data_IF_272092630632
#
_entry.id   IF_272092630632
#
_cell.length_a   1.000
_cell.length_b   1.000
_cell.length_c   1.000
_cell.angle_alpha   90.00
_cell.angle_beta   90.00
_cell.angle_gamma   90.00
#
_symmetry.space_group_name_H-M   'P 1'
#
loop_
_entity.id
_entity.type
_entity.pdbx_description
1 polymer ?
#
# COMPACT_ATOMS: atom_id res chain seq x y z
N UNK A 1 23.21 63.48 -44.20
CA UNK A 1 23.01 62.07 -44.45
C UNK A 1 23.61 61.20 -43.55
N UNK A 2 22.71 60.70 -42.71
CA UNK A 2 22.37 59.85 -41.75
C UNK A 2 22.16 58.36 -42.30
N UNK A 3 23.03 57.35 -41.98
CA UNK A 3 22.89 56.10 -42.30
C UNK A 3 22.42 55.21 -40.95
N UNK A 4 20.98 55.07 -41.11
CA UNK A 4 20.43 53.93 -40.31
C UNK A 4 20.62 52.75 -40.31
N UNK A 5 21.50 52.00 -39.40
CA UNK A 5 21.20 50.54 -40.00
C UNK A 5 20.27 49.83 -38.76
N UNK A 6 19.04 48.99 -39.47
CA UNK A 6 18.50 47.80 -38.76
C UNK A 6 19.26 47.00 -38.94
N UNK A 7 19.24 46.53 -37.11
CA UNK A 7 19.54 45.77 -36.66
C UNK A 7 18.33 44.51 -36.88
N UNK A 8 18.43 43.32 -37.30
CA UNK A 8 17.43 42.52 -37.43
C UNK A 8 17.80 41.25 -36.20
N UNK A 9 16.64 41.33 -35.22
CA UNK A 9 17.17 40.42 -34.55
C UNK A 9 16.37 38.98 -34.76
N UNK A 10 16.94 38.16 -35.12
CA UNK A 10 16.24 36.72 -35.05
C UNK A 10 16.21 35.61 -33.45
N UNK A 11 15.32 35.77 -33.34
CA UNK A 11 14.19 35.10 -32.41
C UNK A 11 14.42 33.92 -32.38
N UNK A 12 15.37 33.19 -32.29
CA UNK A 12 15.37 31.31 -32.04
C UNK A 12 14.09 31.16 -31.29
N UNK A 13 12.62 30.68 -31.42
CA UNK A 13 12.17 30.33 -29.79
C UNK A 13 12.54 28.67 -30.17
N UNK A 14 13.18 28.60 -29.72
CA UNK A 14 13.72 26.75 -29.27
C UNK A 14 12.13 26.48 -28.96
N UNK A 15 11.34 25.68 -29.01
CA UNK A 15 10.09 25.04 -28.81
C UNK A 15 10.63 23.84 -28.11
N UNK A 16 11.37 23.93 -27.04
CA UNK A 16 11.28 22.16 -26.11
C UNK A 16 9.73 22.06 -25.77
N UNK A 17 9.70 21.06 -26.55
CA UNK A 17 8.47 19.61 -26.89
C UNK A 17 8.93 19.21 -25.22
N UNK A 18 8.42 19.74 -24.32
CA UNK A 18 8.59 18.97 -22.98
C UNK A 18 7.31 17.86 -23.42
N UNK A 19 7.52 16.57 -24.29
CA UNK A 19 6.75 15.27 -24.21
C UNK A 19 6.44 15.25 -22.57
N UNK A 20 5.38 15.36 -22.18
CA UNK A 20 4.48 15.11 -21.28
C UNK A 20 4.69 13.53 -21.32
N UNK A 21 5.66 12.45 -20.91
CA UNK A 21 5.65 10.95 -20.66
C UNK A 21 4.35 10.98 -19.84
N UNK A 22 3.85 10.30 -21.07
CA UNK A 22 2.16 9.67 -20.54
C UNK A 22 2.27 9.19 -19.36
N UNK A 23 1.84 9.31 -17.95
CA UNK A 23 1.90 7.91 -17.35
C UNK A 23 0.46 7.09 -17.38
N UNK A 24 1.14 5.78 -17.08
CA UNK A 24 0.60 4.48 -17.24
C UNK A 24 -0.74 4.74 -17.60
N UNK A 25 -1.91 3.93 -18.08
CA UNK A 25 -3.41 3.97 -17.79
C UNK A 25 -3.57 3.01 -16.11
N UNK A 26 -4.56 3.48 -15.14
CA UNK A 26 -4.88 2.70 -14.35
C UNK A 26 -5.75 1.44 -14.66
N UNK A 27 -5.32 0.50 -13.61
CA UNK A 27 -5.47 -0.81 -14.16
C UNK A 27 -7.95 -1.07 -13.83
N UNK A 28 -8.09 -0.75 -14.85
CA UNK A 28 -9.72 -1.31 -14.90
C UNK A 28 -9.89 -1.96 -14.38
N UNK A 29 -9.53 -3.26 -14.05
CA UNK A 29 -10.24 -4.11 -13.12
C UNK A 29 -9.95 -3.60 -11.31
N UNK A 30 -8.48 -3.44 -11.02
CA UNK A 30 -8.59 -3.06 -9.80
C UNK A 30 -9.42 -1.51 -9.62
N UNK A 31 -9.51 -0.85 -10.49
CA UNK A 31 -10.70 0.01 -10.35
C UNK A 31 -11.91 -0.44 -9.86
N UNK A 32 -12.52 -1.33 -10.53
CA UNK A 32 -13.84 -1.83 -10.57
C UNK A 32 -13.82 -3.19 -9.15
N UNK A 33 -12.95 -3.52 -8.77
CA UNK A 33 -12.80 -3.96 -7.71
C UNK A 33 -12.65 -3.59 -6.37
N UNK A 34 -12.17 -1.94 -6.39
CA UNK A 34 -12.52 -1.14 -5.21
C UNK A 34 -13.76 -0.78 -5.23
N UNK A 35 -14.40 -0.39 -6.33
CA UNK A 35 -15.82 0.19 -6.25
C UNK A 35 -17.00 -1.29 -5.27
N UNK A 36 -16.90 -1.76 -4.92
CA UNK A 36 -17.85 -1.96 -4.30
C UNK A 36 -18.25 -1.25 -3.00
N UNK A 37 -17.11 -0.27 -2.32
CA UNK A 37 -17.58 1.08 -1.73
C UNK A 37 -18.84 1.54 -2.03
N UNK A 38 -19.14 1.69 -3.21
CA UNK A 38 -20.09 2.68 -3.40
C UNK A 38 -21.30 1.49 -3.10
N UNK A 39 -21.83 0.26 -2.85
CA UNK A 39 -22.62 0.02 -1.96
C UNK A 39 -23.22 -0.09 -0.52
N UNK A 40 -22.14 1.13 -0.13
CA UNK A 40 -21.79 1.02 1.35
C UNK A 40 -23.61 1.73 1.69
N UNK A 41 -23.52 2.73 0.81
CA UNK A 41 -24.39 3.63 1.12
C UNK A 41 -26.17 3.16 1.10
N UNK A 42 -26.19 2.10 0.32
CA UNK A 42 -27.33 2.03 -0.38
C UNK A 42 -27.90 0.22 0.29
N UNK A 43 -27.18 -0.26 1.76
CA UNK A 43 -27.43 -1.55 1.86
C UNK A 43 -27.62 -1.18 3.45
N UNK A 44 -28.46 -1.47 4.14
CA UNK A 44 -28.28 -1.53 5.67
C UNK A 44 -26.50 -2.05 6.27
N UNK A 45 -26.71 -3.32 5.45
CA UNK A 45 -25.40 -4.07 6.22
C UNK A 45 -23.96 -3.20 5.75
N UNK A 46 -24.13 -2.42 4.55
CA UNK A 46 -22.68 -1.41 4.32
C UNK A 46 -23.16 -0.12 4.69
N UNK A 47 -24.22 0.42 5.49
CA UNK A 47 -24.43 1.48 6.33
C UNK A 47 -24.07 1.37 7.78
N UNK A 48 -24.44 -0.01 8.23
CA UNK A 48 -23.42 -0.69 9.63
C UNK A 48 -22.09 -0.81 9.59
N UNK A 49 -21.27 -1.01 8.72
CA UNK A 49 -20.07 -1.34 8.30
C UNK A 49 -19.28 0.02 8.52
N UNK A 50 -20.34 0.90 7.68
CA UNK A 50 -19.48 2.86 7.17
C UNK A 50 -19.52 3.09 9.30
N UNK A 51 -20.64 2.67 9.91
CA UNK A 51 -20.83 3.51 10.95
C UNK A 51 -19.61 2.94 11.89
N UNK A 52 -19.45 1.19 11.79
CA UNK A 52 -18.63 0.79 12.38
C UNK A 52 -17.24 1.52 11.84
N UNK A 53 -16.78 1.84 10.74
CA UNK A 53 -15.61 2.42 10.37
C UNK A 53 -15.12 3.31 11.17
N UNK A 54 -16.39 4.67 11.29
CA UNK A 54 -16.22 5.50 11.77
C UNK A 54 -15.83 5.44 13.41
N UNK A 55 -16.28 4.46 13.79
CA UNK A 55 -16.13 3.60 15.38
C UNK A 55 -14.86 2.96 16.00
N UNK A 56 -14.44 2.25 15.11
CA UNK A 56 -13.16 1.81 14.99
C UNK A 56 -12.28 2.26 14.59
N UNK A 57 -12.14 3.52 13.88
CA UNK A 57 -10.91 3.87 13.51
C UNK A 57 -10.77 5.33 14.41
N UNK A 58 -11.85 6.07 15.47
CA UNK A 58 -11.59 6.73 16.25
C UNK A 58 -10.90 5.71 17.57
N UNK A 59 -11.86 4.38 17.41
CA UNK A 59 -11.02 3.55 19.15
C UNK A 59 -9.75 3.16 18.95
N UNK A 60 -9.10 2.91 17.76
CA UNK A 60 -7.63 3.08 17.45
C UNK A 60 -6.63 4.01 17.94
N UNK A 61 -7.38 5.22 17.39
CA UNK A 61 -6.53 6.48 17.50
C UNK A 61 -6.63 7.21 18.84
N UNK A 62 -7.53 6.41 19.56
CA UNK A 62 -7.87 6.89 21.10
C UNK A 62 -7.16 5.38 21.83
N UNK A 63 -6.68 4.75 21.37
CA UNK A 63 -6.18 3.64 22.01
C UNK A 63 -7.40 2.56 22.89
N UNK A 64 -8.51 3.04 22.65
CA UNK A 64 -9.61 2.32 23.60
C UNK A 64 -9.84 1.02 23.17
N UNK A 65 -9.91 0.39 21.75
CA UNK A 65 -10.22 -0.77 20.94
C UNK A 65 -9.26 -2.03 22.00
N UNK A 66 -9.40 -2.61 22.25
CA UNK A 66 -8.66 -3.70 22.43
C UNK A 66 -8.64 -4.72 20.87
N UNK A 67 -7.46 -4.68 20.45
CA UNK A 67 -7.11 -5.33 19.19
C UNK A 67 -5.46 -6.09 19.28
N UNK A 68 -5.20 -6.83 19.12
CA UNK A 68 -4.12 -7.20 18.75
C UNK A 68 -3.13 -6.32 18.44
N UNK A 69 -2.13 -6.03 19.06
CA UNK A 69 -0.91 -4.93 18.90
C UNK A 69 0.71 -5.68 19.01
N UNK A 70 1.87 -5.19 18.48
CA UNK A 70 2.78 -5.32 18.29
C UNK A 70 3.70 -4.68 19.21
N UNK A 71 3.25 -3.63 19.61
CA UNK A 71 3.68 -2.98 21.02
C UNK A 71 2.49 -2.03 21.61
N UNK A 72 3.31 -1.48 22.66
CA UNK A 72 2.31 -0.87 23.88
C UNK A 72 1.52 0.76 23.14
N UNK A 73 0.35 1.43 23.61
CA UNK A 73 0.02 2.19 22.93
C UNK A 73 0.75 3.44 22.73
N UNK A 74 1.57 3.89 23.83
CA UNK A 74 2.86 5.20 23.37
C UNK A 74 3.63 4.67 22.39
N UNK A 75 4.26 3.52 22.17
CA UNK A 75 5.42 3.10 21.45
C UNK A 75 4.66 2.59 19.27
N UNK A 76 3.39 2.35 19.75
CA UNK A 76 2.76 2.79 18.54
C UNK A 76 2.42 3.86 17.76
N UNK A 77 2.35 5.38 18.87
CA UNK A 77 2.29 5.90 18.31
C UNK A 77 3.91 6.64 18.19
N UNK A 78 4.53 6.61 18.85
CA UNK A 78 6.10 6.78 18.25
C UNK A 78 6.43 5.50 16.91
N UNK A 79 6.08 5.06 16.78
CA UNK A 79 6.39 4.46 15.11
C UNK A 79 5.36 5.13 14.25
N UNK A 80 3.96 5.04 14.85
CA UNK A 80 3.59 5.99 13.81
C UNK A 80 3.72 7.46 13.23
N UNK A 81 4.68 8.09 14.00
CA UNK A 81 5.54 9.02 13.78
C UNK A 81 6.41 8.84 13.20
N UNK A 82 7.41 7.69 13.12
CA UNK A 82 8.40 7.63 12.06
C UNK A 82 7.83 6.93 10.82
N UNK A 83 6.97 5.92 10.62
CA UNK A 83 5.77 5.94 9.84
C UNK A 83 5.21 6.80 8.85
N UNK A 84 5.50 8.37 9.32
CA UNK A 84 4.77 9.41 8.32
C UNK A 84 5.80 9.44 7.33
N UNK A 85 6.96 9.08 7.35
CA UNK A 85 7.43 9.60 6.35
C UNK A 85 7.63 8.09 5.40
N UNK A 86 7.30 8.62 4.40
CA UNK A 86 6.91 8.11 2.89
C UNK A 86 7.78 8.54 1.78
N UNK A 87 8.31 7.48 0.68
CA UNK A 87 8.59 8.29 -0.47
C UNK A 87 8.66 6.38 -1.06
N UNK A 88 8.17 6.57 -2.52
CA UNK A 88 8.17 5.50 -3.08
C UNK A 88 9.94 4.85 -3.67
N UNK A 89 10.54 5.52 -2.88
CA UNK A 89 12.35 5.47 -3.67
C UNK A 89 12.94 4.56 -2.67
N UNK A 90 12.72 4.46 -1.37
CA UNK A 90 13.30 3.59 -0.64
C UNK A 90 12.47 2.82 0.44
N UNK A 91 12.81 1.65 0.86
CA UNK A 91 12.27 0.95 1.52
C UNK A 91 12.72 1.13 3.44
N UNK A 92 13.63 1.66 3.56
CA UNK A 92 14.33 2.53 4.81
C UNK A 92 13.48 2.41 6.00
N UNK A 93 12.15 2.80 6.11
CA UNK A 93 11.10 2.57 7.31
C UNK A 93 10.36 1.36 7.41
N UNK A 94 10.46 0.38 5.99
CA UNK A 94 10.10 -0.67 6.50
C UNK A 94 11.43 -1.72 6.92
N UNK A 95 12.52 -1.34 7.42
CA UNK A 95 13.52 -2.09 7.24
C UNK A 95 13.47 -2.69 8.36
N UNK A 96 12.66 -2.40 9.44
CA UNK A 96 12.88 -3.00 11.18
C UNK A 96 12.18 -4.11 10.96
N UNK A 97 11.42 -4.70 9.90
CA UNK A 97 10.90 -6.16 9.64
C UNK A 97 11.39 -6.78 9.14
N UNK A 98 13.15 -6.91 8.88
CA UNK A 98 14.11 -7.50 8.35
C UNK A 98 14.67 -7.92 9.68
N UNK A 99 14.48 -7.54 10.92
CA UNK A 99 14.85 -7.36 12.14
C UNK A 99 16.18 -6.81 12.77
N UNK A 100 17.02 -6.91 13.75
CA UNK A 100 17.51 -6.22 14.27
C UNK A 100 18.66 -5.59 13.63
N UNK A 101 19.52 -6.84 13.29
CA UNK A 101 20.76 -6.72 12.97
C UNK A 101 20.32 -6.68 11.14
N UNK A 102 19.83 -7.40 10.03
CA UNK A 102 19.62 -6.85 8.78
C UNK A 102 18.81 -5.43 8.44
N UNK A 103 18.07 -5.16 9.42
CA UNK A 103 17.26 -4.02 9.26
C UNK A 103 18.15 -3.22 9.46
N UNK A 104 19.07 -2.98 10.66
CA UNK A 104 20.10 -1.83 10.58
C UNK A 104 21.29 -2.04 9.51
N UNK A 105 21.59 -3.25 8.68
CA UNK A 105 22.28 -3.30 7.25
C UNK A 105 21.66 -3.00 6.32
N UNK A 106 20.37 -3.06 6.22
CA UNK A 106 19.55 -2.34 5.09
C UNK A 106 19.93 -0.80 5.50
N UNK A 107 19.15 -0.16 6.07
CA UNK A 107 19.38 1.18 6.77
C UNK A 107 20.76 1.67 6.52
N UNK A 108 22.18 1.14 6.66
CA UNK A 108 23.11 1.58 6.93
C UNK A 108 23.61 2.06 5.53
N UNK A 109 23.31 1.43 4.35
CA UNK A 109 23.57 1.32 3.02
C UNK A 109 21.86 2.17 2.40
N UNK A 110 21.19 1.60 2.51
CA UNK A 110 19.65 2.35 1.95
C UNK A 110 18.70 3.54 2.70
N UNK A 111 18.93 4.58 2.92
CA UNK A 111 18.04 5.28 4.30
C UNK A 111 17.47 6.36 3.28
N UNK A 112 17.03 7.66 3.92
CA UNK A 112 16.31 8.85 3.65
C UNK A 112 17.71 9.51 4.43
N UNK A 113 18.24 10.86 3.76
CA UNK A 113 18.83 11.55 4.01
C UNK A 113 18.02 12.93 4.61
N UNK A 114 16.45 13.17 3.93
CA UNK A 114 15.97 13.85 4.21
C UNK A 114 15.01 13.88 3.87
N UNK A 115 13.45 14.66 3.64
CA UNK A 115 12.24 14.31 3.76
C UNK A 115 12.11 13.88 1.99
N UNK A 116 13.27 14.12 1.03
CA UNK A 116 12.90 14.46 -0.33
C UNK A 116 13.69 13.33 -0.89
N UNK A 117 15.33 13.11 0.01
CA UNK A 117 16.10 12.50 -0.95
C UNK A 117 16.45 11.26 -0.35
N UNK A 118 16.95 10.14 -0.86
CA UNK A 118 17.65 9.05 -0.32
C UNK A 118 19.08 8.72 -0.99
N UNK A 119 19.35 7.97 -0.03
CA UNK A 119 21.00 7.22 -0.62
C UNK A 119 20.96 6.68 -1.83
N UNK A 120 21.90 6.42 -2.51
CA UNK A 120 21.87 5.75 -3.63
C UNK A 120 21.81 3.87 -3.86
N UNK A 121 20.59 3.86 -3.95
CA UNK A 121 20.46 2.67 -4.63
C UNK A 121 21.40 1.86 -5.41
N UNK A 122 21.89 0.51 -5.57
CA UNK A 122 21.58 -0.10 -6.26
C UNK A 122 21.09 -0.35 -7.40
N UNK A 123 21.22 -0.50 -8.72
CA UNK A 123 20.20 -0.18 -9.99
C UNK A 123 19.46 -0.91 -10.06
N UNK A 124 19.53 -2.37 -9.72
CA UNK A 124 18.50 -3.32 -9.87
C UNK A 124 17.44 -3.28 -8.83
N UNK A 125 17.64 -2.79 -7.11
CA UNK A 125 17.40 -2.62 -6.57
C UNK A 125 16.39 -1.30 -6.67
N UNK A 126 16.74 0.23 -6.95
CA UNK A 126 15.78 0.88 -7.46
C UNK A 126 14.76 0.95 -8.45
N UNK A 127 15.46 0.23 -9.18
CA UNK A 127 14.91 0.43 -10.84
C UNK A 127 13.19 -0.86 -10.25
N UNK A 128 13.58 -1.93 -9.50
CA UNK A 128 12.34 -2.57 -9.24
C UNK A 128 11.60 -2.04 -7.78
N UNK A 129 11.96 -1.61 -7.15
CA UNK A 129 11.12 -0.32 -6.02
C UNK A 129 10.47 0.96 -6.77
N UNK A 130 11.33 1.01 -7.99
CA UNK A 130 10.85 2.26 -7.81
C UNK A 130 9.62 2.19 -9.21
N UNK A 131 9.91 1.02 -9.77
CA UNK A 131 8.39 0.46 -10.91
C UNK A 131 7.44 -0.11 -10.02
N UNK A 132 7.55 -1.25 -9.36
CA UNK A 132 6.21 -1.74 -8.37
C UNK A 132 5.52 -0.34 -7.44
N UNK A 133 6.53 0.58 -7.06
CA UNK A 133 5.64 1.76 -6.33
C UNK A 133 5.08 2.59 -7.46
N UNK A 134 5.44 3.14 -8.20
CA UNK A 134 5.44 3.82 -9.25
C UNK A 134 4.06 2.99 -10.23
N UNK A 135 4.00 1.95 -10.31
CA UNK A 135 2.70 0.64 -10.91
C UNK A 135 1.51 1.13 -9.80
N UNK A 136 1.67 0.26 -8.79
CA UNK A 136 0.76 0.50 -7.77
C UNK A 136 0.19 1.71 -7.27
N UNK A 137 0.81 2.67 -6.73
CA UNK A 137 0.72 4.23 -6.90
C UNK A 137 -0.23 4.34 -7.85
N UNK A 138 0.19 4.56 -8.87
CA UNK A 138 -1.00 4.83 -10.17
C UNK A 138 -2.49 4.44 -9.89
N UNK A 139 -2.55 3.23 -9.60
CA UNK A 139 -3.84 2.79 -9.25
C UNK A 139 -4.28 3.13 -8.08
N UNK A 140 -3.70 3.26 -6.81
CA UNK A 140 -4.37 4.07 -5.82
C UNK A 140 -5.19 5.73 -5.89
N UNK A 141 -3.92 6.24 -6.98
CA UNK A 141 -3.85 7.88 -6.68
C UNK A 141 -5.12 7.56 -8.15
N UNK A 142 -5.70 7.00 -9.18
CA UNK A 142 -6.85 6.43 -9.53
C UNK A 142 -7.95 6.70 -8.91
N UNK A 143 -8.00 5.59 -8.37
CA UNK A 143 -8.88 5.07 -7.16
C UNK A 143 -9.69 5.96 -6.43
N UNK A 144 -8.30 6.85 -5.90
CA UNK A 144 -8.66 8.12 -4.63
C UNK A 144 -9.60 8.91 -5.84
N UNK A 145 -9.72 9.45 -7.02
CA UNK A 145 -9.98 10.67 -6.83
C UNK A 145 -11.51 10.51 -8.21
N UNK A 146 -11.12 8.92 -8.26
CA UNK A 146 -12.02 7.99 -9.49
C UNK A 146 -13.89 8.17 -8.48
N UNK A 147 -13.18 7.75 -6.96
CA UNK A 147 -14.33 7.75 -5.91
C UNK A 147 -14.82 8.36 -5.24
N UNK A 148 -14.03 10.21 -5.22
CA UNK A 148 -14.33 11.19 -4.65
C UNK A 148 -15.10 12.31 -5.61
N UNK A 149 -14.64 12.56 -6.76
CA UNK A 149 -15.07 13.64 -7.57
C UNK A 149 -15.44 13.27 -9.05
N UNK A 150 -14.89 11.65 -9.53
CA UNK A 150 -15.34 11.17 -11.23
C UNK A 150 -13.95 11.53 -11.79
N UNK A 151 -12.65 11.88 -11.76
CA UNK A 151 -11.45 11.94 -12.57
C UNK A 151 -10.36 11.05 -11.70
N UNK A 152 -9.71 11.19 -12.52
CA UNK A 152 -8.11 10.01 -12.04
C UNK A 152 -7.05 10.71 -11.37
N UNK A 153 -7.26 12.25 -11.52
CA UNK A 153 -6.17 13.12 -10.92
C UNK A 153 -6.61 14.53 -9.98
N UNK A 154 -7.71 14.73 -10.12
CA UNK A 154 -8.42 15.49 -9.14
C UNK A 154 -8.84 16.55 -9.92
N UNK A 155 -8.89 17.10 -11.60
CA UNK A 155 -8.69 17.88 -12.05
C UNK A 155 -9.09 17.66 -13.26
N UNK A 156 -8.38 16.57 -14.21
CA UNK A 156 -8.39 16.47 -15.41
C UNK A 156 -10.38 15.30 -15.73
N UNK A 157 -10.92 15.71 -16.83
CA UNK A 157 -12.15 15.29 -16.97
C UNK A 157 -11.62 13.22 -17.09
N UNK A 158 -12.96 12.55 -16.44
CA UNK A 158 -12.51 11.34 -16.52
C UNK A 158 -12.46 10.76 -17.91
N UNK A 159 -11.42 10.04 -18.56
CA UNK A 159 -11.04 9.46 -19.45
C UNK A 159 -12.84 8.60 -20.30
N UNK A 160 -12.88 8.38 -21.21
CA UNK A 160 -14.04 7.55 -21.67
C UNK A 160 -14.04 5.90 -21.39
N UNK A 161 -12.45 5.28 -20.67
CA UNK A 161 -13.00 4.29 -20.32
C UNK A 161 -13.28 3.93 -18.73
N UNK A 162 -12.93 5.10 -17.99
CA UNK A 162 -12.93 5.20 -16.64
C UNK A 162 -14.86 5.95 -16.41
N UNK A 163 -15.25 6.47 -17.50
CA UNK A 163 -16.62 6.84 -17.38
C UNK A 163 -17.18 5.91 -17.89
N UNK A 164 -17.03 4.62 -18.80
CA UNK A 164 -17.40 3.32 -18.84
C UNK A 164 -17.89 2.32 -17.24
N UNK A 165 -16.69 2.40 -16.74
CA UNK A 165 -16.52 1.96 -15.38
C UNK A 165 -17.48 2.95 -14.13
N UNK A 166 -17.20 4.03 -14.20
CA UNK A 166 -18.11 4.66 -13.26
C UNK A 166 -19.72 4.55 -13.42
N UNK A 167 -20.21 4.31 -14.67
CA UNK A 167 -21.29 3.87 -15.11
C UNK A 167 -21.85 2.49 -14.77
N UNK A 168 -20.88 1.34 -15.18
CA UNK A 168 -21.08 0.37 -14.63
C UNK A 168 -21.58 0.28 -13.16
N UNK A 169 -20.76 0.57 -12.24
CA UNK A 169 -20.81 0.55 -10.77
C UNK A 169 -21.76 1.80 -10.32
N UNK A 170 -22.27 2.45 -11.18
CA UNK A 170 -24.11 3.26 -10.77
C UNK A 170 -23.47 4.53 -10.31
N UNK A 171 -22.01 5.07 -10.79
CA UNK A 171 -21.94 5.91 -10.34
C UNK A 171 -21.22 6.47 -8.86
N UNK A 172 -20.23 7.32 -8.50
CA UNK A 172 -19.08 7.08 -7.40
C UNK A 172 -20.30 8.93 -6.59
N UNK A 173 -20.28 8.53 -5.57
CA UNK A 173 -20.56 9.39 -4.95
C UNK A 173 -19.36 9.62 -3.45
N UNK A 174 -19.40 10.89 -2.89
CA UNK A 174 -18.83 11.19 -1.48
C UNK A 174 -19.19 10.46 -0.33
N UNK A 175 -18.74 9.03 -0.78
CA UNK A 175 -19.75 7.85 0.70
C UNK A 175 -19.40 8.30 1.95
N UNK A 176 -17.89 8.27 2.02
CA UNK A 176 -17.30 8.93 3.26
C UNK A 176 -17.93 9.98 3.97
N UNK A 177 -17.79 11.04 2.86
CA UNK A 177 -17.82 12.53 3.57
C UNK A 177 -19.30 13.25 3.98
N UNK A 178 -20.10 12.22 2.71
CA UNK A 178 -21.50 12.09 3.32
C UNK A 178 -21.86 11.37 4.32
N UNK A 179 -21.40 10.04 4.81
CA UNK A 179 -21.87 8.97 6.22
C UNK A 179 -20.95 10.09 6.84
N UNK A 180 -20.09 10.77 7.11
CA UNK A 180 -18.97 11.06 8.49
C UNK A 180 -19.64 12.82 8.49
N UNK A 181 -20.75 13.30 7.92
CA UNK A 181 -21.18 14.34 7.57
C UNK A 181 -20.20 15.46 7.73
N UNK A 182 -19.25 15.21 6.47
CA UNK A 182 -18.36 16.10 5.89
C UNK A 182 -18.43 16.00 4.97
N UNK A 183 -19.26 16.72 3.72
CA UNK A 183 -19.64 16.02 2.12
C UNK A 183 -18.28 17.18 1.47
N UNK A 184 -18.13 17.03 0.76
CA UNK A 184 -17.14 17.45 -0.27
C UNK A 184 -17.17 18.93 -0.40
N UNK A 185 -16.52 19.93 -0.63
CA UNK A 185 -16.34 21.53 -0.28
C UNK A 185 -17.01 22.00 0.92
N UNK A 186 -17.45 21.08 2.05
CA UNK A 186 -17.32 21.38 3.14
C UNK A 186 -16.29 22.08 3.61
N UNK A 187 -16.68 23.57 4.80
CA UNK A 187 -15.50 24.04 5.24
C UNK A 187 -14.86 22.85 5.76
N UNK A 188 -13.12 23.02 6.23
CA UNK A 188 -12.11 22.09 6.62
C UNK A 188 -12.16 20.46 5.66
N UNK A 189 -13.26 20.26 5.11
CA UNK A 189 -13.23 19.26 4.59
C UNK A 189 -12.33 19.22 3.61
N UNK A 190 -11.99 17.87 2.71
CA UNK A 190 -11.28 17.32 1.48
C UNK A 190 -12.71 18.61 0.14
N UNK A 191 -11.81 18.74 -0.95
CA UNK A 191 -11.92 19.80 -1.87
C UNK A 191 -12.97 18.73 -2.69
N UNK A 192 -12.14 17.84 -3.32
CA UNK A 192 -12.80 16.32 -3.85
C UNK A 192 -13.77 15.53 -3.15
N UNK A 193 -13.84 15.55 -1.87
CA UNK A 193 -14.76 14.23 -1.20
C UNK A 193 -13.76 13.30 -0.48
N UNK A 194 -14.56 12.60 -0.06
CA UNK A 194 -14.19 11.56 0.98
C UNK A 194 -12.81 11.96 2.08
N UNK A 195 -13.23 12.91 2.90
CA UNK A 195 -12.26 13.76 3.49
C UNK A 195 -11.64 12.66 4.72
N UNK A 196 -10.45 12.63 5.62
CA UNK A 196 -9.92 11.97 6.27
C UNK A 196 -10.25 12.58 7.39
N UNK A 197 -9.84 11.31 8.27
CA UNK A 197 -10.47 11.67 9.98
C UNK A 197 -9.82 12.24 10.66
N UNK A 198 -8.37 13.03 10.43
CA UNK A 198 -8.21 13.90 10.96
C UNK A 198 -9.08 15.79 10.53
N UNK A 199 -9.65 15.09 9.69
CA UNK A 199 -10.76 16.48 9.11
C UNK A 199 -11.99 16.14 9.65
N UNK A 200 -12.77 15.05 9.91
CA UNK A 200 -14.43 14.76 10.35
C UNK A 200 -13.94 14.49 11.85
N UNK A 201 -13.34 14.29 12.04
CA UNK A 201 -13.18 13.56 14.00
C UNK A 201 -11.86 14.96 14.73
N UNK A 202 -12.69 15.84 15.06
CA UNK A 202 -11.82 16.88 16.07
C UNK A 202 -10.79 16.36 16.92
N UNK A 203 -11.83 15.12 17.77
CA UNK A 203 -11.48 14.57 19.11
C UNK A 203 -10.28 13.77 19.13
N UNK A 204 -9.89 13.50 17.79
CA UNK A 204 -8.39 12.70 17.69
C UNK A 204 -7.20 13.46 18.16
N UNK A 205 -6.86 12.84 19.38
CA UNK A 205 -6.05 12.63 20.47
C UNK A 205 -4.22 13.00 19.43
N UNK A 206 -4.19 14.45 19.51
CA UNK A 206 -2.42 14.95 19.52
C UNK A 206 -1.44 13.95 20.68
N UNK A 207 -0.44 13.46 19.30
CA UNK A 207 0.79 12.89 19.96
C UNK A 207 2.13 13.78 19.63
N UNK A 208 2.93 14.04 19.78
CA UNK A 208 4.45 14.61 19.49
C UNK A 208 5.18 13.58 19.42
N UNK A 209 6.50 13.75 18.80
CA UNK A 209 8.01 12.82 18.99
C UNK A 209 8.69 12.68 17.48
N UNK A 210 9.63 12.15 17.71
CA UNK A 210 10.65 12.16 16.43
C UNK A 210 10.10 11.31 15.56
N UNK A 211 10.27 12.30 14.49
CA UNK A 211 9.91 11.49 13.12
C UNK A 211 11.21 10.34 12.10
N UNK A 212 11.03 9.61 11.37
CA UNK A 212 12.11 8.91 10.94
C UNK A 212 13.64 9.59 10.67
N UNK A 213 13.46 10.81 10.88
CA UNK A 213 15.04 11.31 10.67
C UNK A 213 14.97 12.66 12.07
N UNK A 214 14.54 12.37 12.93
CA UNK A 214 14.41 12.70 14.43
C UNK A 214 14.07 14.19 14.44
N UNK A 215 13.65 14.69 13.55
CA UNK A 215 12.76 15.88 13.57
C UNK A 215 11.62 15.92 14.44
N UNK A 216 11.20 16.57 15.30
CA UNK A 216 9.80 16.54 15.83
C UNK A 216 8.77 16.97 15.23
N UNK A 217 7.96 15.64 15.04
CA UNK A 217 6.40 15.80 14.32
C UNK A 217 5.51 15.61 15.32
N UNK A 218 4.30 15.75 15.11
CA UNK A 218 2.81 15.21 15.59
C UNK A 218 1.70 14.97 14.34
N UNK A 219 0.83 14.20 14.91
CA UNK A 219 -0.12 13.46 14.45
C UNK A 219 -1.35 14.04 13.73
N UNK A 220 -1.41 15.44 14.20
CA UNK A 220 -2.79 16.52 13.68
C UNK A 220 -2.61 17.37 12.52
N UNK A 221 -1.23 17.65 11.87
CA UNK A 221 -1.23 18.39 11.08
C UNK A 221 -0.23 17.70 9.91
N UNK A 222 -0.98 16.69 9.31
CA UNK A 222 -0.33 16.05 8.00
C UNK A 222 -0.07 17.05 6.90
N UNK A 223 0.53 18.08 7.19
CA UNK A 223 1.27 18.85 6.37
C UNK A 223 3.19 18.94 6.36
N UNK A 224 3.58 17.55 5.80
CA UNK A 224 5.18 17.83 5.32
C UNK A 224 5.28 19.06 5.06
N UNK A 225 5.18 19.62 4.48
CA UNK A 225 5.82 20.60 3.24
C UNK A 225 5.06 20.38 1.94
N UNK A 226 6.48 21.03 1.36
CA UNK A 226 6.36 20.71 -0.34
C UNK A 226 5.62 19.05 -1.12
N UNK A 227 6.09 18.35 0.11
CA UNK A 227 5.84 16.82 -0.35
C UNK A 227 4.75 15.70 -0.57
N UNK A 228 4.42 16.48 0.99
CA UNK A 228 3.13 15.89 1.12
C UNK A 228 2.10 17.27 2.38
N UNK A 229 0.70 17.44 1.28
CA UNK A 229 -0.30 17.81 1.64
C UNK A 229 -1.75 17.01 1.69
N UNK A 230 -2.28 16.67 2.60
CA UNK A 230 -3.81 15.54 2.68
C UNK A 230 -4.71 16.32 3.06
N UNK A 231 -4.65 17.74 2.88
CA UNK A 231 -6.10 18.53 3.36
C UNK A 231 -6.58 18.61 1.80
N UNK A 232 -5.91 18.24 0.53
CA UNK A 232 -6.95 18.22 -0.42
C UNK A 232 -6.73 16.80 -0.92
N UNK A 233 -6.60 15.88 -0.46
CA UNK A 233 -6.26 14.45 -0.64
C UNK A 233 -6.91 13.23 -0.81
N UNK A 234 -8.00 12.72 -1.39
CA UNK A 234 -8.86 12.05 -0.65
C UNK A 234 -8.80 10.52 0.34
N UNK A 235 -9.65 10.16 0.83
CA UNK A 235 -8.65 9.30 2.06
C UNK A 235 -8.60 7.89 1.33
N UNK A 236 -9.71 7.29 0.44
CA UNK A 236 -9.75 6.22 0.31
C UNK A 236 -9.79 5.98 -1.53
N UNK A 237 -9.08 4.66 -1.91
CA UNK A 237 -8.42 4.04 -1.04
C UNK A 237 -6.66 4.55 -0.42
N UNK A 238 -6.18 4.19 0.77
CA UNK A 238 -4.87 4.75 1.18
C UNK A 238 -3.60 4.16 0.25
N UNK A 239 -3.58 5.32 -0.66
CA UNK A 239 -1.72 5.26 -1.24
C UNK A 239 -0.70 4.80 -0.18
N UNK A 240 -0.67 5.43 0.98
CA UNK A 240 0.57 5.01 1.67
C UNK A 240 0.33 3.94 2.18
N UNK A 241 -0.68 3.11 2.93
CA UNK A 241 -1.05 1.78 2.77
C UNK A 241 -0.87 1.00 1.43
N UNK A 242 -1.22 1.17 0.35
CA UNK A 242 -0.56 0.60 -1.00
C UNK A 242 1.06 0.23 -1.11
N UNK A 243 1.54 1.71 -0.75
CA UNK A 243 3.19 1.73 -0.95
C UNK A 243 3.92 0.61 0.32
N UNK A 244 3.36 0.82 1.37
CA UNK A 244 4.05 -0.02 2.69
C UNK A 244 3.63 -1.62 2.80
N UNK A 245 2.06 -1.81 1.92
CA UNK A 245 2.15 -3.54 1.29
C UNK A 245 2.99 -3.55 0.18
N UNK A 246 3.51 -2.71 -1.06
CA UNK A 246 4.18 -3.25 -1.86
C UNK A 246 5.41 -3.73 -1.71
N UNK A 247 6.06 -2.46 -0.44
CA UNK A 247 7.43 -2.47 -0.11
C UNK A 247 7.31 -3.42 0.66
N UNK A 248 6.41 -3.86 1.79
CA UNK A 248 6.78 -5.10 2.57
C UNK A 248 6.63 -6.53 1.74
N UNK A 249 5.81 -6.69 0.94
CA UNK A 249 5.81 -7.43 0.02
C UNK A 249 7.36 -7.71 -1.03
N UNK A 250 7.47 -6.75 -1.35
CA UNK A 250 8.72 -6.90 -2.18
C UNK A 250 9.90 -7.06 -1.27
N UNK A 251 10.34 -6.48 0.14
CA UNK A 251 10.81 -7.37 0.97
C UNK A 251 10.63 -8.75 1.61
N UNK A 252 10.04 -9.16 1.75
CA UNK A 252 9.58 -10.27 2.11
C UNK A 252 9.87 -11.29 0.67
N UNK A 253 9.34 -10.74 -0.34
CA UNK A 253 10.13 -11.94 -1.39
C UNK A 253 12.11 -11.91 -1.68
N UNK A 254 12.34 -10.73 -1.76
CA UNK A 254 13.64 -10.21 -1.92
C UNK A 254 14.59 -11.24 -0.73
N UNK A 255 13.71 -11.08 0.51
CA UNK A 255 14.33 -11.62 1.72
C UNK A 255 13.52 -13.04 2.43
N UNK A 256 13.47 -14.11 1.48
CA UNK A 256 12.25 -15.17 2.26
C UNK A 256 12.53 -15.31 3.53
N UNK A 257 13.50 -15.47 3.76
CA UNK A 257 13.74 -15.83 5.59
C UNK A 257 13.32 -14.82 6.67
N UNK A 258 12.59 -13.78 6.13
CA UNK A 258 11.77 -12.55 6.91
C UNK A 258 10.45 -12.45 5.97
N UNK A 259 9.80 -13.02 5.57
CA UNK A 259 8.34 -13.29 5.03
C UNK A 259 7.44 -12.88 5.19
N UNK A 260 6.77 -13.90 6.82
CA UNK A 260 6.33 -13.12 7.66
C UNK A 260 6.15 -12.11 8.70
N UNK A 261 7.19 -11.55 9.03
CA UNK A 261 7.87 -10.93 9.21
C UNK A 261 7.50 -9.35 8.26
N UNK A 262 7.83 -9.08 7.32
CA UNK A 262 7.54 -8.03 6.53
C UNK A 262 6.56 -8.48 6.36
N UNK A 263 6.03 -9.06 5.94
CA UNK A 263 4.20 -9.13 5.71
C UNK A 263 3.19 -8.54 7.50
N UNK A 264 3.64 -8.70 8.26
CA UNK A 264 3.39 -8.16 9.41
C UNK A 264 3.56 -6.80 9.66
N UNK A 265 5.10 -6.74 9.38
CA UNK A 265 5.78 -5.07 9.23
C UNK A 265 4.83 -4.13 8.11
N UNK A 266 4.04 -4.56 7.32
CA UNK A 266 3.13 -4.08 6.57
C UNK A 266 1.88 -4.10 6.87
N UNK A 267 1.72 -4.89 7.27
CA UNK A 267 -0.12 -4.69 8.63
C UNK A 267 0.22 -3.11 9.40
N UNK A 268 1.28 -3.54 10.21
CA UNK A 268 1.94 -2.13 10.79
C UNK A 268 1.62 -1.20 10.67
N UNK A 269 2.51 -0.73 9.35
CA UNK A 269 2.69 0.00 8.73
C UNK A 269 0.83 0.57 8.44
N UNK A 270 0.18 -0.16 7.94
CA UNK A 270 -1.01 0.47 7.46
C UNK A 270 -1.97 0.97 8.78
N UNK A 271 -2.04 0.09 10.35
CA UNK A 271 -2.55 0.48 11.11
C UNK A 271 -2.14 1.96 11.46
N UNK A 272 -0.86 2.42 11.35
CA UNK A 272 0.06 3.34 12.13
C UNK A 272 -0.73 4.56 10.87
N UNK A 273 -1.16 4.16 9.79
CA UNK A 273 -1.85 5.22 9.21
C UNK A 273 -3.46 5.42 9.59
N UNK A 274 -4.04 4.75 10.32
CA UNK A 274 -5.02 4.95 11.35
C UNK A 274 -4.79 5.73 12.51
N UNK A 275 -3.46 5.58 13.31
CA UNK A 275 -3.19 6.15 14.65
C UNK A 275 -2.97 7.89 14.18
N UNK A 276 -2.32 7.81 12.90
CA UNK A 276 -2.35 9.15 12.66
C UNK A 276 -3.42 10.17 12.15
N UNK A 277 -4.53 9.71 12.37
CA UNK A 277 -5.82 10.11 11.78
C UNK A 277 -5.63 10.76 10.15
N UNK A 278 -4.70 9.69 9.55
CA UNK A 278 -4.72 9.58 7.93
C UNK A 278 -5.78 9.15 7.23
N UNK A 279 -6.21 8.54 8.00
CA UNK A 279 -7.11 7.00 6.75
C UNK A 279 -7.83 6.34 8.22
N UNK A 280 -9.03 6.34 7.14
CA UNK A 280 -10.09 5.28 8.37
C UNK A 280 -9.29 3.99 7.68
N UNK A 281 -10.18 2.68 8.34
CA UNK A 281 -9.61 1.01 8.71
C UNK A 281 -10.45 0.14 7.16
N UNK A 282 -11.15 0.85 6.20
CA UNK A 282 -11.76 0.75 5.21
C UNK A 282 -10.85 1.39 3.86
N UNK A 283 -10.00 2.65 4.27
CA UNK A 283 -9.16 3.21 3.34
C UNK A 283 -7.80 2.25 3.17
N UNK A 284 -7.44 1.53 4.80
CA UNK A 284 -6.40 0.73 4.90
C UNK A 284 -6.75 -0.91 4.37
N UNK A 285 -7.87 -0.78 4.10
CA UNK A 285 -8.09 -2.68 3.60
C UNK A 285 -8.23 -2.48 2.45
N UNK A 286 -8.81 -0.94 1.52
CA UNK A 286 -8.63 -0.94 0.23
C UNK A 286 -6.91 -0.89 -0.13
N UNK A 287 -6.29 -0.54 0.24
CA UNK A 287 -4.64 -0.02 0.07
C UNK A 287 -4.33 -1.09 -0.16
N UNK A 288 -4.77 -2.24 1.16
CA UNK A 288 -3.46 -3.50 1.06
C UNK A 288 -4.00 -4.31 0.55
N UNK A 289 -5.60 -4.28 -0.04
CA UNK A 289 -6.20 -5.20 -1.25
C UNK A 289 -5.49 -4.90 -2.40
N UNK A 290 -5.46 -3.46 -2.96
CA UNK A 290 -5.08 -3.10 -4.04
C UNK A 290 -3.12 -3.55 -4.09
N UNK A 291 -2.89 -3.13 -3.16
CA UNK A 291 -1.07 -3.89 -3.24
C UNK A 291 -0.68 -5.27 -3.66
N UNK A 292 -1.68 -5.64 -2.88
CA UNK A 292 -1.71 -7.26 -3.00
C UNK A 292 -1.80 -7.59 -4.66
N UNK A 293 -2.99 -7.21 -5.01
CA UNK A 293 -3.42 -7.55 -6.32
C UNK A 293 -1.99 -7.00 -7.51
N UNK A 294 -1.83 -5.64 -7.33
CA UNK A 294 -1.08 -5.53 -8.20
C UNK A 294 0.13 -6.22 -8.11
N UNK A 295 0.86 -6.34 -6.91
CA UNK A 295 2.11 -7.57 -6.64
C UNK A 295 1.78 -8.52 -6.73
N UNK A 296 0.72 -9.32 -7.24
CA UNK A 296 0.81 -10.72 -7.73
C UNK A 296 0.56 -10.98 -9.24
N UNK A 297 0.00 -9.72 -9.99
CA UNK A 297 0.11 -9.00 -11.03
C UNK A 297 1.69 -9.21 -11.84
N UNK A 298 2.43 -7.86 -10.96
CA UNK A 298 3.96 -7.82 -10.69
C UNK A 298 4.94 -9.30 -11.39
N UNK A 299 4.43 -10.04 -10.30
CA UNK A 299 4.96 -10.96 -9.50
C UNK A 299 4.86 -12.06 -11.01
N UNK A 300 3.93 -12.02 -11.82
CA UNK A 300 3.55 -13.25 -12.41
C UNK A 300 3.75 -12.82 -13.52
N UNK A 301 4.69 -11.61 -14.07
CA UNK A 301 4.98 -11.14 -15.14
C UNK A 301 3.53 -10.86 -16.35
N UNK A 302 2.87 -10.18 -15.16
CA UNK A 302 1.27 -10.01 -16.46
C UNK A 302 1.74 -9.40 -17.41
N UNK A 303 1.22 -9.26 -18.74
CA UNK A 303 1.93 -8.49 -19.72
C UNK A 303 1.11 -6.98 -19.71
N UNK A 304 0.04 -7.05 -18.77
CA UNK A 304 -0.77 -5.40 -18.60
C UNK A 304 0.43 -5.02 -17.60
N UNK A 305 1.33 -4.92 -16.88
CA UNK A 305 1.50 -4.93 -15.94
C UNK A 305 3.37 -5.00 -16.50
N UNK A 306 3.68 -5.09 -17.65
CA UNK A 306 4.98 -5.01 -18.19
C UNK A 306 5.42 -3.99 -19.12
N UNK A 307 6.49 -3.07 -18.83
CA UNK A 307 7.03 -2.14 -19.79
C UNK A 307 6.15 -0.67 -19.60
N UNK A 308 5.52 -0.57 -18.65
CA UNK A 308 4.64 0.38 -18.50
C UNK A 308 5.48 1.99 -18.71
N UNK A 309 5.08 2.85 -18.68
CA UNK A 309 5.82 4.16 -19.08
C UNK A 309 5.52 4.93 -17.66
N UNK A 310 5.98 4.41 -16.68
CA UNK A 310 5.65 5.06 -14.91
C UNK A 310 6.81 6.07 -14.69
N UNK A 311 6.42 7.40 -14.42
CA UNK A 311 7.27 8.43 -14.18
C UNK A 311 8.08 8.46 -13.19
N UNK A 312 9.69 8.89 -13.49
CA UNK A 312 10.61 8.89 -12.31
C UNK A 312 11.41 7.58 -12.10
N UNK A 313 10.59 6.53 -12.90
CA UNK A 313 11.51 5.20 -12.68
C UNK A 313 11.75 4.57 -14.20
N UNK A 314 12.44 3.15 -13.70
CA UNK A 314 13.11 2.94 -15.35
C UNK A 314 11.89 1.63 -15.31
N UNK A 315 11.30 1.52 -16.70
CA UNK A 315 10.41 0.72 -17.09
C UNK A 315 11.04 -0.74 -17.39
N UNK A 316 10.28 -1.98 -16.41
CA UNK A 316 10.34 -3.04 -16.42
C UNK A 316 9.95 -4.26 -17.40
N UNK A 317 10.02 -4.47 -18.12
CA UNK A 317 9.58 -5.61 -19.29
C UNK A 317 9.75 -6.97 -18.56
N UNK A 318 10.56 -7.68 -17.99
CA UNK A 318 10.17 -8.70 -17.18
C UNK A 318 10.57 -8.60 -15.50
N UNK A 319 9.69 -8.93 -14.83
CA UNK A 319 9.93 -8.40 -13.30
C UNK A 319 10.42 -9.50 -12.47
N UNK A 320 10.22 -10.81 -13.17
CA UNK A 320 11.25 -11.75 -12.28
C UNK A 320 12.48 -11.57 -12.51
N UNK A 321 12.57 -10.94 -14.21
CA UNK A 321 14.12 -11.65 -13.94
C UNK A 321 14.64 -10.17 -13.16
N UNK A 322 14.36 -9.10 -13.31
CA UNK A 322 14.64 -7.87 -12.21
C UNK A 322 14.67 -8.18 -10.72
N UNK A 323 13.85 -9.08 -10.74
CA UNK A 323 13.74 -9.35 -8.69
C UNK A 323 14.88 -9.99 -9.01
N UNK A 324 15.15 -10.80 -9.23
CA UNK A 324 16.21 -12.29 -9.55
C UNK A 324 17.53 -11.11 -9.20
N UNK A 325 17.63 -10.62 -9.66
CA UNK A 325 18.99 -9.56 -9.77
C UNK A 325 18.67 -8.14 -9.03
N UNK A 326 17.89 -7.71 -8.24
CA UNK A 326 17.70 -6.94 -7.48
C UNK A 326 17.91 -7.71 -6.01
N UNK A 327 17.58 -8.61 -5.21
CA UNK A 327 17.47 -9.70 -4.62
C UNK A 327 19.51 -10.33 -4.45
N UNK A 328 20.06 -10.24 -6.03
CA UNK A 328 21.23 -11.11 -5.60
C UNK A 328 22.17 -9.60 -5.14
N UNK A 329 21.74 -8.40 -5.32
CA UNK A 329 22.12 -7.22 -5.09
C UNK A 329 21.91 -6.32 -3.34
N UNK A 330 20.90 -7.46 -2.94
CA UNK A 330 20.22 -6.83 -1.34
C UNK A 330 20.69 -7.61 -0.61
N UNK A 331 20.90 -9.36 -1.05
CA UNK A 331 21.94 -10.46 0.01
C UNK A 331 23.24 -10.01 -0.18
N UNK A 332 23.98 -9.30 -1.17
CA UNK A 332 25.35 -9.52 -1.15
C UNK A 332 25.62 -8.08 -0.15
N UNK A 333 24.77 -7.01 -0.05
CA UNK A 333 24.29 -5.43 1.02
C UNK A 333 23.95 -6.01 2.42
N UNK A 334 23.49 -6.99 2.34
CA UNK A 334 22.92 -7.65 3.68
C UNK A 334 23.96 -8.98 4.94
N UNK A 335 24.30 -9.37 3.93
CA UNK A 335 25.32 -10.64 4.41
C UNK A 335 26.95 -9.54 4.44
N UNK A 336 26.99 -8.67 3.93
CA UNK A 336 28.45 -7.90 4.13
C UNK A 336 28.21 -7.08 5.74
N UNK A 337 26.75 -6.50 5.93
CA UNK A 337 26.57 -5.62 6.77
C UNK A 337 25.97 -6.84 8.06
N UNK A 338 25.36 -7.77 8.06
CA UNK A 338 25.59 -8.81 9.47
C UNK A 338 26.56 -9.30 9.47
N UNK A 339 28.68 -9.69 8.01
CA UNK A 339 29.33 -10.12 8.46
C UNK A 339 29.34 -11.81 8.31
N UNK A 340 28.01 -12.38 7.83
CA UNK A 340 27.84 -13.40 7.95
C UNK A 340 26.85 -14.51 6.55
N UNK A 341 26.44 -15.45 6.33
CA UNK A 341 25.94 -16.25 5.68
C UNK A 341 24.51 -15.54 5.55
N UNK A 342 23.52 -15.67 4.82
CA UNK A 342 21.97 -15.11 5.27
C UNK A 342 21.11 -16.00 6.30
N UNK A 343 21.58 -17.57 6.13
CA UNK A 343 21.54 -18.20 7.05
C UNK A 343 21.03 -18.14 7.98
N UNK A 344 22.62 -17.59 8.69
CA UNK A 344 23.10 -17.79 9.70
C UNK A 344 22.30 -15.95 10.47
N UNK A 345 22.66 -14.92 9.82
CA UNK A 345 21.95 -14.08 9.81
C UNK A 345 20.47 -13.94 9.99
N UNK A 346 19.98 -14.89 9.44
CA UNK A 346 18.27 -14.72 9.81
C UNK A 346 18.19 -15.33 11.03
N UNK A 347 18.94 -16.14 11.48
CA UNK A 347 18.66 -16.76 12.85
C UNK A 347 18.56 -15.54 14.02
N UNK A 348 19.13 -14.43 13.48
CA UNK A 348 19.47 -13.71 14.83
C UNK A 348 17.99 -12.85 15.00
N UNK A 349 18.00 -11.72 15.88
CA UNK A 349 16.87 -11.49 16.64
C UNK A 349 15.76 -10.61 15.79
N UNK A 350 14.45 -10.66 15.55
CA UNK A 350 13.58 -10.03 15.01
C UNK A 350 13.14 -9.17 15.19
N UNK A 351 13.43 -8.75 16.36
CA UNK A 351 13.02 -7.71 16.90
C UNK A 351 11.46 -7.70 17.91
N UNK A 352 11.05 -6.90 17.56
CA UNK A 352 9.40 -6.92 17.70
C UNK A 352 8.24 -7.94 16.69
N UNK A 353 8.63 -8.70 15.73
CA UNK A 353 8.49 -9.80 15.00
C UNK A 353 9.00 -11.04 15.81
N UNK A 354 9.20 -11.28 16.57
CA UNK A 354 9.90 -12.21 17.26
C UNK A 354 8.86 -13.59 18.06
N UNK A 355 7.42 -12.57 18.48
CA UNK A 355 6.41 -13.42 18.76
C UNK A 355 5.42 -14.27 17.67
N UNK A 356 5.93 -15.19 16.94
CA UNK A 356 5.03 -15.71 15.53
C UNK A 356 3.68 -15.78 16.44
N UNK A 357 3.23 -16.22 16.89
CA UNK A 357 1.87 -16.40 17.98
C UNK A 357 1.04 -14.46 17.53
N UNK A 358 1.10 -13.70 18.62
CA UNK A 358 1.28 -12.15 18.54
C UNK A 358 1.03 -11.32 16.99
N UNK A 359 2.35 -11.64 15.99
CA UNK A 359 2.39 -11.15 14.89
C UNK A 359 1.01 -11.70 13.95
N UNK A 360 0.68 -13.30 13.82
CA UNK A 360 -0.62 -13.73 13.33
C UNK A 360 -1.25 -13.18 13.92
N UNK A 361 -1.94 -13.05 14.96
CA UNK A 361 -3.26 -12.67 15.84
C UNK A 361 -2.82 -11.21 15.21
N UNK A 362 -2.30 -10.09 14.92
CA UNK A 362 -2.27 -8.96 14.84
C UNK A 362 -2.98 -8.92 13.30
N UNK A 363 -1.74 -9.42 12.43
CA UNK A 363 -2.20 -9.65 10.60
C UNK A 363 -3.70 -9.84 10.72
N UNK A 364 -4.07 -11.26 11.53
CA UNK A 364 -5.71 -11.44 10.96
C UNK A 364 -6.43 -10.25 11.87
N UNK A 365 -6.31 -9.65 12.51
CA UNK A 365 -6.96 -8.76 13.27
C UNK A 365 -6.83 -7.63 12.00
N UNK A 366 -5.79 -6.94 11.43
CA UNK A 366 -6.01 -6.00 10.91
C UNK A 366 -6.85 -6.22 8.55
N UNK A 367 -7.33 -7.63 8.70
CA UNK A 367 -7.64 -8.07 7.66
C UNK A 367 -9.20 -7.47 7.67
N UNK A 368 -9.88 -7.31 8.88
CA UNK A 368 -11.15 -6.84 8.89
C UNK A 368 -11.70 -5.62 9.64
N UNK A 369 -10.51 -5.41 10.66
CA UNK A 369 -10.90 -4.48 11.74
C UNK A 369 -12.01 -4.94 12.64
N UNK A 370 -12.55 -5.89 12.50
CA UNK A 370 -13.45 -6.56 13.46
C UNK A 370 -14.85 -5.58 12.52
N UNK A 371 -14.61 -5.61 11.36
CA UNK A 371 -16.00 -4.11 10.63
C UNK A 371 -16.98 -5.39 10.00
N UNK A 372 -18.20 -5.16 10.22
CA UNK A 372 -19.50 -5.63 9.84
C UNK A 372 -19.51 -6.74 8.54
N UNK A 373 -19.66 -7.44 8.34
CA UNK A 373 -19.79 -8.47 7.06
C UNK A 373 -20.94 -7.40 5.77
N UNK A 374 -20.48 -6.92 4.99
CA UNK A 374 -21.24 -6.54 3.77
C UNK A 374 -21.90 -7.68 3.02
N UNK A 375 -20.92 -8.73 2.64
CA UNK A 375 -21.22 -9.86 2.44
C UNK A 375 -21.45 -10.99 3.16
N UNK A 376 -22.63 -10.93 3.53
CA UNK A 376 -23.07 -12.45 4.55
C UNK A 376 -22.74 -13.76 4.01
N UNK A 377 -22.83 -14.00 2.36
CA UNK A 377 -23.08 -15.11 1.60
C UNK A 377 -21.80 -15.41 1.51
N UNK A 378 -20.97 -14.38 1.37
CA UNK A 378 -19.37 -14.86 1.12
C UNK A 378 -19.04 -15.46 2.39
N UNK A 379 -19.49 -14.97 3.45
CA UNK A 379 -18.79 -15.88 4.98
C UNK A 379 -19.12 -16.85 5.01
N UNK A 380 -18.17 -17.59 5.31
CA UNK A 380 -17.97 -19.13 6.13
C UNK A 380 -17.48 -20.32 4.93
N UNK A 381 -17.20 -19.97 3.85
CA UNK A 381 -17.12 -20.24 2.50
C UNK A 381 -15.63 -19.90 2.05
N UNK A 382 -14.67 -21.14 1.94
CA UNK A 382 -13.51 -20.82 1.27
C UNK A 382 -13.70 -20.44 -0.46
N UNK A 383 -12.69 -19.49 -0.80
CA UNK A 383 -12.52 -19.31 -2.07
C UNK A 383 -11.54 -20.20 -2.90
N UNK A 384 -12.24 -20.85 -4.16
CA UNK A 384 -10.95 -21.38 -4.88
C UNK A 384 -10.06 -20.44 -5.34
N UNK A 385 -8.58 -19.98 -5.13
CA UNK A 385 -8.31 -18.97 -5.11
C UNK A 385 -7.67 -19.19 -6.37
N UNK A 386 -7.23 -20.60 -6.93
CA UNK A 386 -6.67 -20.93 -8.10
C UNK A 386 -7.68 -21.08 -9.49
N UNK A 387 -9.04 -21.15 -9.10
CA UNK A 387 -9.91 -20.52 -9.97
C UNK A 387 -9.69 -18.78 -9.82
N UNK A 388 -10.30 -18.41 -9.01
CA UNK A 388 -11.03 -16.85 -9.19
C UNK A 388 -9.57 -15.74 -9.05
N UNK A 389 -8.29 -16.01 -8.46
CA UNK A 389 -7.29 -15.18 -8.24
C UNK A 389 -5.71 -16.51 -8.99
N UNK A 390 -6.03 -16.99 -10.13
CA UNK A 390 -4.85 -18.05 -10.33
C UNK A 390 -3.29 -17.14 -10.23
N UNK A 391 -3.55 -15.94 -10.16
CA UNK A 391 -1.82 -15.26 -10.01
C UNK A 391 -1.52 -15.03 -8.66
N UNK A 392 -2.24 -14.77 -8.02
CA UNK A 392 -1.99 -14.84 -6.25
C UNK A 392 -0.95 -15.71 -6.17
N UNK A 393 -0.70 -17.06 -6.51
CA UNK A 393 0.25 -17.83 -5.73
C UNK A 393 1.25 -17.02 -6.08
N UNK A 394 1.74 -16.29 -7.31
CA UNK A 394 3.22 -15.73 -7.67
C UNK A 394 3.58 -14.89 -6.04
N UNK A 395 3.21 -13.99 -5.38
CA UNK A 395 2.60 -13.63 -4.24
C UNK A 395 4.32 -15.05 -2.88
N UNK A 396 3.18 -16.01 -3.44
CA UNK A 396 4.13 -16.97 -2.33
C UNK A 396 5.28 -17.84 -3.43
N UNK A 397 5.38 -17.90 -4.68
CA UNK A 397 6.15 -18.95 -5.38
C UNK A 397 7.39 -18.34 -5.31
N UNK A 398 7.65 -16.42 -5.53
CA UNK A 398 8.87 -16.23 -5.45
C UNK A 398 9.41 -16.27 -4.54
N UNK A 399 8.89 -16.35 -3.45
CA UNK A 399 9.44 -16.48 -2.02
C UNK A 399 10.43 -17.60 -1.73
N UNK A 400 9.56 -18.66 -2.49
CA UNK A 400 9.33 -20.34 -2.00
C UNK A 400 9.17 -21.26 -3.39
N UNK A 401 10.14 -21.11 -4.22
CA UNK A 401 10.47 -21.49 -5.32
C UNK A 401 10.69 -22.56 -5.76
N UNK A 402 10.48 -23.82 -4.72
CA UNK A 402 9.99 -25.16 -4.51
C UNK A 402 8.52 -25.60 -4.74
N UNK A 403 7.35 -24.25 -3.82
CA UNK A 403 6.11 -24.79 -4.51
C UNK A 403 5.80 -24.53 -5.59
N UNK A 404 5.29 -25.77 -6.29
CA UNK A 404 4.24 -25.11 -7.87
C UNK A 404 3.56 -24.07 -7.82
N UNK A 405 2.77 -23.43 -8.61
CA UNK A 405 1.77 -22.25 -8.71
C UNK A 405 0.45 -23.27 -8.04
N UNK A 406 0.08 -24.29 -8.12
CA UNK A 406 -1.17 -24.94 -7.89
C UNK A 406 -1.21 -25.12 -6.45
N UNK A 407 0.33 -25.61 -5.71
CA UNK A 407 0.44 -26.02 -4.43
C UNK A 407 0.53 -24.43 -3.15
N UNK A 408 1.24 -23.40 -4.20
CA UNK A 408 0.67 -21.81 -3.71
C UNK A 408 -0.73 -21.50 -3.67
N UNK A 409 -1.78 -21.50 -4.80
CA UNK A 409 -2.62 -21.02 -4.74
C UNK A 409 -3.78 -22.38 -3.60
N UNK A 410 -3.25 -23.20 -3.48
CA UNK A 410 -4.21 -23.91 -2.40
C UNK A 410 -3.96 -23.59 -1.07
N UNK A 411 -2.54 -23.13 -0.42
CA UNK A 411 -2.01 -23.01 0.36
C UNK A 411 -3.20 -21.29 0.87
N UNK A 412 -3.31 -20.84 -0.09
CA UNK A 412 -3.98 -19.27 0.10
C UNK A 412 -5.61 -19.69 0.09
N UNK A 413 -5.70 -20.25 -0.80
CA UNK A 413 -7.64 -21.03 -0.18
C UNK A 413 -7.36 -21.61 1.20
N UNK A 414 -6.92 -22.45 1.62
CA UNK A 414 -6.65 -23.05 3.30
C UNK A 414 -6.10 -22.37 4.18
N UNK A 415 -5.67 -20.85 4.28
CA UNK A 415 -5.48 -19.97 4.77
C UNK A 415 -5.99 -18.52 4.67
N UNK A 416 -6.95 -18.61 3.96
CA UNK A 416 -7.80 -17.28 3.47
C UNK A 416 -7.96 -17.17 5.48
N UNK A 417 -8.20 -15.24 5.12
CA UNK A 417 -8.93 -14.34 6.56
C UNK A 417 -10.30 -14.85 6.26
N UNK A 418 -11.17 -13.82 7.17
CA UNK A 418 -12.68 -14.07 7.52
C UNK A 418 -13.00 -13.47 6.17
N UNK A 419 -13.93 -14.11 5.38
CA UNK A 419 -15.05 -14.04 4.55
C UNK A 419 -16.29 -12.73 4.68
N UNK A 420 -16.96 -12.01 3.20
CA UNK A 420 -17.85 -11.21 3.69
C UNK A 420 -17.67 -9.74 3.94
N UNK A 421 -16.17 -9.57 4.28
CA UNK A 421 -16.06 -7.71 3.92
C UNK A 421 -16.78 -7.26 2.81
N UNK A 422 -16.66 -5.56 3.08
CA UNK A 422 -16.94 -4.82 2.19
C UNK A 422 -15.97 -4.90 0.73
N UNK A 423 -15.10 -5.63 0.50
CA UNK A 423 -14.66 -5.97 -0.67
C UNK A 423 -14.43 -7.02 -1.21
N UNK A 424 -15.05 -7.94 -0.44
CA UNK A 424 -15.41 -9.16 -0.59
C UNK A 424 -16.53 -10.07 -1.64
N UNK A 425 -16.78 -9.26 -2.50
CA UNK A 425 -17.93 -9.39 -3.37
C UNK A 425 -17.77 -10.37 -4.66
N UNK A 426 -17.09 -11.70 -4.03
CA UNK A 426 -16.81 -12.53 -5.15
C UNK A 426 -16.50 -12.12 -6.42
N UNK A 427 -15.55 -11.23 -6.50
CA UNK A 427 -14.59 -10.94 -7.70
C UNK A 427 -13.52 -11.07 -7.69
N UNK A 428 -12.80 -11.39 -9.03
CA UNK A 428 -10.71 -11.66 -8.72
C UNK A 428 -10.25 -10.65 -7.68
N UNK A 429 -10.56 -9.57 -7.82
CA UNK A 429 -10.16 -8.49 -6.49
C UNK A 429 -10.30 -8.49 -5.14
N UNK A 430 -11.56 -8.90 -4.72
CA UNK A 430 -12.46 -9.25 -3.83
C UNK A 430 -11.34 -10.52 -3.00
N UNK A 431 -10.97 -11.84 -3.61
CA UNK A 431 -10.16 -12.70 -3.40
C UNK A 431 -8.55 -11.85 -2.44
N UNK A 432 -8.12 -10.93 -2.65
CA UNK A 432 -6.75 -10.50 -2.69
C UNK A 432 -7.67 -9.91 -0.94
N UNK A 433 -8.51 -9.34 -0.77
CA UNK A 433 -9.16 -9.17 0.53
C UNK A 433 -9.07 -9.68 1.80
N UNK A 434 -9.01 -11.32 1.45
CA UNK A 434 -8.98 -12.56 2.15
C UNK A 434 -7.83 -12.74 2.25
N UNK A 435 -6.81 -12.55 1.87
CA UNK A 435 -5.47 -13.27 1.43
C UNK A 435 -4.78 -12.71 2.64
N UNK A 436 -4.48 -14.49 3.33
CA UNK A 436 -3.84 -14.48 4.62
C UNK A 436 -2.53 -14.87 4.40
N UNK A 437 -1.25 -13.85 4.29
CA UNK A 437 0.10 -13.69 3.49
C UNK A 437 0.70 -14.35 4.77
N UNK A 438 0.55 -13.94 5.87
CA UNK A 438 1.06 -14.25 7.37
C UNK A 438 0.84 -15.96 7.77
N UNK A 439 0.06 -16.66 7.61
CA UNK A 439 -0.61 -17.71 7.85
C UNK A 439 0.28 -18.62 6.78
N UNK A 440 0.00 -18.53 5.33
CA UNK A 440 0.09 -19.12 4.37
C UNK A 440 2.00 -19.05 4.27
N UNK A 441 2.51 -17.70 4.21
CA UNK A 441 4.05 -18.39 4.25
C UNK A 441 4.31 -19.33 5.75
N UNK A 442 3.98 -19.64 6.41
CA UNK A 442 3.71 -20.45 7.68
C UNK A 442 3.73 -22.29 7.26
N UNK A 443 2.32 -21.90 6.59
CA UNK A 443 1.81 -23.08 6.15
C UNK A 443 2.68 -23.49 4.60
N UNK A 444 3.26 -23.00 3.93
CA UNK A 444 4.36 -22.75 2.67
C UNK A 444 5.26 -23.49 3.61
N UNK A 445 6.15 -23.25 4.45
CA UNK A 445 7.12 -23.29 5.37
C UNK A 445 7.18 -24.89 5.62
N UNK A 446 5.75 -25.11 6.16
CA UNK A 446 5.59 -26.50 6.41
C UNK A 446 5.58 -27.65 5.06
N UNK A 447 4.64 -27.36 4.41
CA UNK A 447 4.26 -28.35 2.82
C UNK A 447 6.20 -28.27 2.42
N UNK A 448 7.04 -27.08 2.64
CA UNK A 448 8.38 -27.84 2.13
C UNK A 448 8.91 -28.39 3.03
N UNK A 449 8.96 -28.25 4.24
CA UNK A 449 9.53 -29.57 5.17
C UNK A 449 9.30 -30.44 5.65
N UNK A 450 8.10 -30.77 4.10
CA UNK A 450 7.21 -32.07 4.77
C UNK A 450 6.45 -32.59 5.60
N UNK A 451 5.96 -31.33 6.18
CA UNK A 451 5.05 -31.96 7.66
C UNK A 451 3.68 -31.80 7.38
#
# INVERSE_FOLDING_TARGET
MKRTTLFEAFLFAAFICIQALAQSAPDMAALKGLAPVSVLLNTDAGQSALGANYTVTGGIQAGVIAQPTLLPFPEQQQQALRDVFITGSNLAQLADGLGTTLGAAYVARFHYIDQTQTSKLPQAIGDLIGYATAVSGTDANAGKYLFANGTTDGKTPVPSDEASVLKEIGGVEDIFGKAYHLPAGSSGGDAYGNSRPFQTEPSVARFEGPDYLNIPENNYVYNHGPVMDLTNSPSYPSGHTTYGYTGSVLLAVLVPERYAQMIARGAEYGNDRILMGAHYAMDVMGGRTLALYDMAHLLANDPAYMGLPVRGTTSIKDFQSALKNARAELIAVLQSGCGNSMEVCAKEDTGRFSNAAADEAFYAATQTYNLPMVYPRNAGTLEDVAKLAPKAGYLLTQAFPSLSLEQANKILTETEGPGGGFLDNGSEFGVYSRLNLYAAARRAQQVIAGK
#
